data_IF_172368962497
#
_entry.id   IF_172368962497
#
_cell.length_a   1.000
_cell.length_b   1.000
_cell.length_c   1.000
_cell.angle_alpha   90.00
_cell.angle_beta   90.00
_cell.angle_gamma   90.00
#
_symmetry.space_group_name_H-M   'P 1'
#
loop_
_entity.id
_entity.type
_entity.pdbx_description
1 polymer ?
#
# COMPACT_ATOMS: atom_id res chain seq x y z
N UNK A 1 -13.13 28.66 72.41
CA UNK A 1 -11.92 29.35 72.20
C UNK A 1 -11.73 28.54 70.63
N UNK A 2 -11.67 28.89 69.53
CA UNK A 2 -10.71 29.72 68.82
C UNK A 2 -9.48 29.04 68.18
N UNK A 3 -10.01 28.35 67.15
CA UNK A 3 -8.69 28.54 66.02
C UNK A 3 -7.54 27.29 66.09
N UNK A 4 -6.88 26.46 65.24
CA UNK A 4 -6.97 27.21 63.89
C UNK A 4 -6.58 25.79 62.72
N UNK A 5 -7.27 25.50 61.38
CA UNK A 5 -7.04 24.73 60.48
C UNK A 5 -5.99 24.47 59.81
N UNK A 6 -5.60 23.53 59.22
CA UNK A 6 -4.82 23.43 57.96
C UNK A 6 -5.59 22.22 57.51
N UNK A 7 -6.28 22.64 56.88
CA UNK A 7 -6.73 21.87 55.47
C UNK A 7 -5.60 21.33 54.65
N UNK A 8 -5.76 19.73 54.08
CA UNK A 8 -5.01 19.52 53.08
C UNK A 8 -6.36 19.47 51.77
N UNK A 9 -5.07 20.01 50.38
CA UNK A 9 -6.37 19.79 48.89
C UNK A 9 -5.23 18.85 48.50
N UNK A 10 -5.98 17.47 48.28
CA UNK A 10 -6.89 16.89 47.08
C UNK A 10 -5.94 17.02 45.47
N UNK A 11 -6.12 15.89 45.04
CA UNK A 11 -5.32 15.29 44.49
C UNK A 11 -5.77 16.23 42.61
N UNK A 12 -4.96 17.13 41.93
CA UNK A 12 -4.88 17.46 41.05
C UNK A 12 -4.49 15.80 39.64
N UNK A 13 -5.47 15.38 39.53
CA UNK A 13 -5.33 14.64 37.87
C UNK A 13 -5.73 15.72 37.06
N UNK A 14 -4.51 15.75 36.09
CA UNK A 14 -4.10 16.61 35.07
C UNK A 14 -4.85 15.59 34.13
N UNK A 15 -6.18 16.08 33.69
CA UNK A 15 -7.25 15.79 32.35
C UNK A 15 -6.24 16.08 31.14
N UNK A 16 -4.67 15.70 30.76
CA UNK A 16 -4.51 15.88 29.49
C UNK A 16 -5.66 15.65 28.15
N UNK A 17 -6.34 16.76 27.45
CA UNK A 17 -7.37 17.13 26.51
C UNK A 17 -6.57 17.07 25.38
N UNK A 18 -7.67 15.39 24.76
CA UNK A 18 -7.48 14.87 23.61
C UNK A 18 -7.83 15.27 22.36
N UNK A 19 -7.78 16.50 21.86
CA UNK A 19 -8.53 17.50 21.14
C UNK A 19 -7.36 18.59 20.14
N UNK A 20 -6.27 18.60 20.65
CA UNK A 20 -5.25 19.34 19.69
C UNK A 20 -4.34 18.87 18.66
N UNK A 21 -4.50 17.20 18.55
CA UNK A 21 -3.02 16.73 17.46
C UNK A 21 -4.11 16.51 16.07
N UNK A 22 -4.71 17.78 16.13
CA UNK A 22 -5.28 17.53 14.69
C UNK A 22 -4.88 18.57 13.56
N UNK A 23 -3.94 19.27 14.29
CA UNK A 23 -3.90 20.72 13.05
C UNK A 23 -2.41 21.59 13.29
N UNK A 24 -1.40 20.19 12.95
CA UNK A 24 0.17 20.79 12.70
C UNK A 24 0.61 19.41 11.54
N UNK A 25 0.84 19.39 10.05
CA UNK A 25 1.01 20.35 9.31
C UNK A 25 3.11 20.63 9.93
N UNK A 26 3.75 19.64 8.75
CA UNK A 26 5.08 19.42 8.49
C UNK A 26 5.15 18.45 9.28
N UNK A 27 5.29 17.40 9.08
CA UNK A 27 6.56 16.22 9.03
C UNK A 27 7.27 15.76 7.72
N UNK A 28 8.64 16.62 8.05
CA UNK A 28 9.97 16.95 7.14
C UNK A 28 10.37 15.10 7.57
N UNK A 29 9.94 14.34 6.75
CA UNK A 29 10.86 12.96 6.63
C UNK A 29 12.57 13.49 5.65
N UNK A 30 13.13 14.88 6.83
CA UNK A 30 14.11 14.82 5.88
C UNK A 30 15.30 13.49 6.96
N UNK A 31 15.61 12.76 6.18
CA UNK A 31 16.87 11.44 6.66
C UNK A 31 16.00 10.20 6.97
N UNK A 32 15.73 9.88 5.82
CA UNK A 32 16.21 8.10 5.61
C UNK A 32 16.60 7.54 4.19
N UNK A 33 17.43 8.48 3.59
CA UNK A 33 18.28 8.49 2.70
C UNK A 33 19.49 7.02 3.11
N UNK A 34 19.12 5.70 3.16
CA UNK A 34 19.91 4.62 2.77
C UNK A 34 21.08 5.08 1.47
N UNK A 35 22.37 4.85 2.11
CA UNK A 35 23.45 5.02 0.97
C UNK A 35 23.27 3.57 0.29
N UNK A 36 22.57 4.38 -0.84
CA UNK A 36 22.95 3.30 -2.18
C UNK A 36 24.71 4.44 -2.56
N UNK A 37 26.10 3.65 -2.34
CA UNK A 37 26.79 3.93 -3.24
C UNK A 37 26.41 3.46 -4.25
N UNK A 38 26.41 3.94 -5.74
CA UNK A 38 26.10 3.72 -7.01
C UNK A 38 27.28 2.73 -7.21
N UNK A 39 27.47 1.49 -6.95
CA UNK A 39 28.19 0.26 -7.55
C UNK A 39 27.92 0.49 -9.08
N UNK A 40 28.36 1.63 -10.12
CA UNK A 40 28.41 1.55 -11.77
C UNK A 40 28.81 0.05 -11.98
N UNK A 41 27.99 -0.33 -13.22
CA UNK A 41 28.07 -1.67 -13.52
C UNK A 41 27.66 -3.38 -13.45
N UNK A 42 26.04 -2.82 -12.78
CA UNK A 42 25.21 -4.34 -13.00
C UNK A 42 23.91 -3.61 -12.25
N UNK A 43 23.08 -3.00 -13.16
CA UNK A 43 21.96 -2.47 -12.80
C UNK A 43 20.82 -4.11 -12.71
N UNK A 44 21.12 -4.78 -12.54
CA UNK A 44 19.86 -6.42 -12.08
C UNK A 44 18.74 -5.47 -11.67
N UNK A 45 17.40 -6.77 -12.11
CA UNK A 45 16.28 -6.06 -11.72
C UNK A 45 16.64 -6.88 -10.35
N UNK A 46 16.28 -5.92 -9.24
CA UNK A 46 16.07 -6.54 -7.66
C UNK A 46 14.66 -6.89 -7.65
N UNK A 47 14.57 -7.79 -6.91
CA UNK A 47 13.10 -8.58 -6.57
C UNK A 47 12.71 -8.41 -4.64
N UNK A 48 11.89 -8.01 -4.69
CA UNK A 48 11.34 -8.40 -2.98
C UNK A 48 9.74 -8.57 -2.82
N UNK A 49 9.94 -9.69 -2.54
CA UNK A 49 8.36 -9.82 -2.20
C UNK A 49 8.54 -10.21 -0.59
N UNK A 50 7.18 -9.88 0.33
CA UNK A 50 6.71 -10.25 1.30
C UNK A 50 5.62 -11.45 1.34
N UNK A 51 6.14 -12.82 2.20
CA UNK A 51 5.33 -14.00 1.93
C UNK A 51 4.82 -14.47 3.41
N UNK A 52 3.33 -14.97 3.11
CA UNK A 52 2.84 -15.63 4.05
C UNK A 52 2.68 -16.42 4.07
N UNK A 53 2.94 -18.06 5.19
CA UNK A 53 3.40 -19.40 5.03
C UNK A 53 1.83 -19.80 5.64
N UNK A 54 1.23 -20.70 5.50
CA UNK A 54 -0.06 -21.12 6.11
C UNK A 54 -0.48 -22.45 5.95
N UNK A 55 -1.30 -23.14 6.74
CA UNK A 55 -1.23 -24.25 6.81
C UNK A 55 -2.02 -25.35 5.20
N UNK A 56 -2.78 -24.25 4.59
CA UNK A 56 -3.46 -24.51 3.58
C UNK A 56 -3.12 -23.59 2.26
N UNK A 57 -2.41 -22.41 2.28
CA UNK A 57 -2.31 -21.78 1.22
C UNK A 57 -0.62 -21.08 1.73
N UNK A 58 0.23 -20.48 0.55
CA UNK A 58 1.05 -18.97 1.09
C UNK A 58 0.36 -18.02 -0.20
N UNK A 59 0.67 -16.95 0.39
CA UNK A 59 0.17 -15.90 -0.25
C UNK A 59 1.92 -15.43 -0.48
N UNK A 60 2.11 -14.42 -1.44
CA UNK A 60 3.13 -13.63 -1.59
C UNK A 60 2.74 -12.30 -2.20
N UNK A 61 3.26 -11.19 -1.64
CA UNK A 61 2.86 -9.48 -2.13
C UNK A 61 3.91 -8.97 -2.61
N UNK A 62 4.26 -8.26 -4.32
CA UNK A 62 5.15 -7.64 -4.61
C UNK A 62 4.97 -6.49 -5.27
N UNK A 63 5.70 -5.44 -5.36
CA UNK A 63 5.23 -4.09 -6.14
C UNK A 63 5.24 -4.67 -7.59
N UNK A 64 4.90 -3.91 -8.71
CA UNK A 64 5.11 -3.89 -10.20
C UNK A 64 4.60 -2.58 -10.32
N UNK A 65 6.06 -1.80 -11.00
CA UNK A 65 6.57 -0.43 -11.12
C UNK A 65 5.69 0.25 -12.23
N UNK A 66 4.88 1.77 -12.49
CA UNK A 66 4.36 2.02 -13.62
C UNK A 66 5.11 1.83 -14.46
N UNK A 67 4.46 2.11 -15.56
CA UNK A 67 5.50 2.08 -17.04
C UNK A 67 5.50 3.67 -17.96
N UNK A 68 6.35 4.02 -18.31
CA UNK A 68 6.48 5.86 -18.48
C UNK A 68 6.52 5.37 -20.11
N UNK A 69 6.41 6.65 -20.83
CA UNK A 69 6.34 7.02 -22.37
C UNK A 69 6.83 8.12 -21.89
N UNK A 70 8.16 8.31 -23.09
CA UNK A 70 8.83 9.59 -23.43
C UNK A 70 8.03 10.76 -24.03
N UNK A 71 8.22 12.11 -23.36
CA UNK A 71 7.16 12.89 -24.40
C UNK A 71 7.96 13.60 -25.57
N UNK A 72 7.59 14.06 -26.70
CA UNK A 72 8.63 14.94 -27.79
C UNK A 72 9.29 15.70 -27.28
N UNK A 73 8.92 16.55 -26.14
CA UNK A 73 9.68 17.86 -25.28
C UNK A 73 10.95 16.65 -24.55
N UNK A 74 11.16 15.60 -24.62
CA UNK A 74 12.11 15.14 -23.97
C UNK A 74 11.86 14.40 -22.50
N UNK A 75 11.08 15.06 -21.80
CA UNK A 75 9.94 14.52 -20.53
C UNK A 75 9.62 13.07 -20.51
N UNK A 76 9.54 12.59 -19.43
CA UNK A 76 8.56 11.22 -19.29
C UNK A 76 7.34 11.67 -18.64
N UNK A 77 6.33 10.56 -18.71
CA UNK A 77 5.06 10.87 -18.32
C UNK A 77 4.89 8.68 -17.87
N UNK A 78 4.03 9.11 -16.88
CA UNK A 78 3.48 7.79 -16.49
C UNK A 78 2.26 7.47 -17.79
N UNK A 79 2.64 6.27 -18.30
CA UNK A 79 1.65 5.51 -19.55
C UNK A 79 0.03 4.78 -18.69
N UNK A 80 0.97 4.11 -17.51
CA UNK A 80 0.35 3.04 -16.81
C UNK A 80 0.76 2.50 -15.58
N UNK A 81 0.19 3.03 -14.44
CA UNK A 81 0.17 3.10 -13.29
C UNK A 81 0.92 1.32 -13.01
N UNK A 82 1.44 1.63 -11.57
CA UNK A 82 2.10 0.16 -11.41
C UNK A 82 1.16 -0.33 -10.26
N UNK A 83 0.82 -1.60 -10.20
CA UNK A 83 0.06 -2.61 -9.70
C UNK A 83 0.89 -3.29 -8.22
N UNK A 84 0.18 -3.74 -7.03
CA UNK A 84 0.75 -5.12 -6.13
C UNK A 84 0.25 -6.06 -6.18
N UNK A 85 1.10 -7.15 -7.02
CA UNK A 85 0.81 -8.49 -7.29
C UNK A 85 0.67 -9.16 -6.01
N UNK A 86 -0.04 -9.88 -5.64
CA UNK A 86 -0.59 -11.15 -4.84
C UNK A 86 -0.33 -12.23 -5.72
N UNK A 87 0.22 -13.19 -5.21
CA UNK A 87 0.31 -14.62 -5.27
C UNK A 87 0.09 -15.27 -4.27
N UNK A 88 -1.00 -16.38 -4.68
CA UNK A 88 -1.39 -17.39 -4.12
C UNK A 88 -0.94 -18.99 -4.04
N UNK A 89 -0.40 -19.72 -3.78
CA UNK A 89 0.17 -20.63 -3.82
C UNK A 89 -0.99 -21.86 -3.34
N UNK A 90 -1.03 -23.16 -3.78
CA UNK A 90 -2.11 -24.04 -2.52
C UNK A 90 -1.11 -24.90 -1.79
N UNK A 91 -1.30 -25.13 -0.64
CA UNK A 91 0.03 -26.32 0.25
C UNK A 91 -0.53 -27.89 -0.43
N UNK A 92 0.84 -28.29 -0.54
CA UNK A 92 0.87 -29.94 -0.94
C UNK A 92 1.25 -30.70 -0.43
N UNK A 93 1.52 -30.35 1.15
CA UNK A 93 2.24 -31.38 2.22
C UNK A 93 2.40 -30.09 3.42
N UNK A 94 2.92 -30.20 4.30
CA UNK A 94 3.55 -29.86 5.94
C UNK A 94 4.12 -28.59 5.20
N UNK A 95 4.43 -27.48 5.46
CA UNK A 95 5.40 -26.80 4.82
C UNK A 95 5.74 -27.07 3.42
N UNK A 96 5.30 -27.38 2.95
CA UNK A 96 5.50 -27.59 0.91
C UNK A 96 4.28 -27.10 0.40
N UNK A 97 4.25 -26.13 -1.02
CA UNK A 97 3.46 -25.52 -1.54
C UNK A 97 3.55 -25.48 -3.52
N UNK A 98 2.30 -25.94 -3.90
CA UNK A 98 2.74 -25.71 -5.26
C UNK A 98 3.11 -24.75 -5.86
N UNK A 99 4.29 -24.10 -6.74
CA UNK A 99 4.33 -22.92 -7.00
C UNK A 99 3.93 -23.13 -8.71
N UNK A 100 3.34 -24.16 -8.97
CA UNK A 100 2.83 -24.17 -10.87
C UNK A 100 1.06 -23.81 -10.77
N UNK A 101 0.30 -24.29 -9.55
CA UNK A 101 -0.80 -23.80 -9.39
C UNK A 101 -1.38 -22.45 -8.81
N UNK A 102 -0.14 -21.66 -8.54
CA UNK A 102 -0.38 -20.23 -8.26
C UNK A 102 -1.75 -19.99 -8.48
N UNK A 103 -2.15 -19.05 -8.46
CA UNK A 103 -3.27 -17.98 -8.50
C UNK A 103 -2.91 -16.44 -8.44
N UNK A 104 -3.42 -15.80 -9.62
CA UNK A 104 -2.73 -14.11 -9.15
C UNK A 104 -3.56 -13.29 -9.34
N UNK A 105 -3.78 -12.20 -8.41
CA UNK A 105 -4.69 -10.79 -8.12
C UNK A 105 -3.79 -9.71 -7.98
N UNK A 106 -3.92 -9.17 -9.06
CA UNK A 106 -3.08 -7.63 -9.05
C UNK A 106 -3.91 -6.63 -7.94
N UNK A 107 -3.55 -5.97 -7.62
CA UNK A 107 -4.23 -4.47 -6.74
C UNK A 107 -4.09 -3.37 -7.98
N UNK A 108 -4.62 -2.51 -8.41
CA UNK A 108 -4.70 -1.55 -8.70
C UNK A 108 -4.31 -0.48 -7.69
N UNK A 109 -4.04 0.52 -7.56
CA UNK A 109 -3.57 1.85 -6.24
C UNK A 109 -4.82 2.26 -5.73
N UNK A 110 -5.92 1.97 -6.18
CA UNK A 110 -7.61 2.74 -5.63
C UNK A 110 -7.95 1.09 -4.85
N UNK A 111 -7.11 0.07 -4.97
CA UNK A 111 -7.72 -1.40 -4.40
C UNK A 111 -6.37 -1.62 -3.13
N UNK A 112 -5.35 -1.00 -3.85
CA UNK A 112 -4.21 -0.43 -2.66
C UNK A 112 -4.95 0.20 -1.77
N UNK A 113 -5.46 1.56 -2.09
CA UNK A 113 -5.86 2.30 -0.75
C UNK A 113 -6.59 1.58 0.07
N UNK A 114 -7.86 0.80 -0.37
CA UNK A 114 -9.00 0.07 0.42
C UNK A 114 -8.62 -0.95 1.13
N UNK A 115 -7.24 -1.59 1.03
CA UNK A 115 -6.56 -2.07 2.11
C UNK A 115 -5.92 -1.37 2.68
N UNK A 116 -5.03 -0.01 3.21
CA UNK A 116 -4.41 0.34 3.54
C UNK A 116 -5.68 1.34 5.08
N UNK A 117 -7.18 1.49 4.49
CA UNK A 117 -7.90 2.11 4.59
C UNK A 117 -9.16 1.35 5.87
N UNK A 118 -8.34 -0.27 5.89
CA UNK A 118 -9.64 -1.03 5.79
C UNK A 118 -9.92 -1.34 7.36
N UNK A 119 -10.70 -0.92 8.08
CA UNK A 119 -10.97 -1.22 9.75
C UNK A 119 -11.09 -2.09 10.20
N UNK A 120 -10.79 -2.46 11.55
CA UNK A 120 -10.63 -3.77 12.29
C UNK A 120 -11.70 -5.13 11.85
N UNK A 121 -13.30 -4.20 12.19
CA UNK A 121 -14.51 -5.04 12.00
C UNK A 121 -14.68 -4.55 10.41
N UNK A 122 -14.04 -4.19 9.30
CA UNK A 122 -14.45 -4.07 7.75
C UNK A 122 -14.18 -4.97 7.08
N UNK A 123 -14.86 -5.36 5.79
CA UNK A 123 -14.28 -6.24 4.78
C UNK A 123 -14.38 -5.29 3.30
N UNK A 124 -13.49 -5.93 2.47
CA UNK A 124 -13.63 -5.37 1.13
C UNK A 124 -13.56 -6.53 0.22
N UNK A 125 -14.58 -6.47 -0.88
CA UNK A 125 -14.20 -7.22 -1.90
C UNK A 125 -13.95 -6.64 -3.83
N UNK A 126 -12.71 -7.50 -4.35
CA UNK A 126 -12.43 -7.20 -5.70
C UNK A 126 -12.94 -8.07 -6.69
N UNK A 127 -13.21 -7.88 -7.43
CA UNK A 127 -13.95 -8.41 -8.89
C UNK A 127 -13.18 -8.36 -9.82
N UNK A 128 -12.60 -8.89 -10.76
CA UNK A 128 -11.68 -8.87 -11.42
C UNK A 128 -11.94 -9.36 -12.85
N UNK A 129 -12.08 -9.57 -14.19
CA UNK A 129 -12.22 -10.06 -15.21
C UNK A 129 -10.77 -9.44 -16.20
N UNK A 130 -9.47 -10.53 -16.07
CA UNK A 130 -8.76 -10.39 -16.68
C UNK A 130 -8.69 -10.20 -18.54
N UNK A 131 -10.17 -10.54 -19.14
CA UNK A 131 -10.04 -10.12 -20.57
C UNK A 131 -11.34 -9.40 -20.77
N UNK A 132 -11.55 -8.56 -19.54
CA UNK A 132 -12.45 -7.39 -20.12
C UNK A 132 -12.30 -6.79 -21.08
N UNK A 133 -13.12 -5.70 -22.04
CA UNK A 133 -12.78 -5.06 -23.15
C UNK A 133 -12.15 -6.41 -24.45
N UNK A 134 -12.41 -7.71 -24.21
CA UNK A 134 -11.64 -8.43 -25.19
C UNK A 134 -12.68 -9.72 -25.67
N UNK A 135 -12.55 -10.16 -26.58
CA UNK A 135 -13.64 -11.16 -27.36
C UNK A 135 -13.57 -12.27 -26.46
N UNK A 136 -13.27 -12.44 -25.05
CA UNK A 136 -12.53 -13.77 -24.32
C UNK A 136 -13.25 -12.53 -22.70
N UNK A 137 -13.95 -11.79 -22.42
CA UNK A 137 -15.05 -11.50 -21.37
C UNK A 137 -15.74 -11.83 -20.66
N UNK A 138 -15.56 -12.00 -19.87
CA UNK A 138 -16.61 -13.55 -18.67
C UNK A 138 -15.96 -14.61 -18.87
N UNK A 139 -15.35 -15.17 -19.29
CA UNK A 139 -14.49 -16.39 -19.36
C UNK A 139 -13.92 -16.40 -17.83
N UNK A 140 -13.31 -15.87 -18.12
CA UNK A 140 -12.43 -15.64 -16.19
C UNK A 140 -12.89 -14.70 -15.72
N UNK A 141 -13.30 -14.91 -14.31
CA UNK A 141 -13.57 -14.04 -13.23
C UNK A 141 -12.91 -14.45 -12.45
N UNK A 142 -12.44 -13.61 -10.97
CA UNK A 142 -11.23 -13.85 -10.12
C UNK A 142 -12.06 -12.72 -9.05
N UNK A 143 -12.23 -12.94 -7.90
CA UNK A 143 -12.90 -11.88 -6.80
C UNK A 143 -11.65 -12.33 -5.48
N UNK A 144 -11.22 -11.27 -4.75
CA UNK A 144 -10.91 -11.46 -3.87
C UNK A 144 -11.28 -10.72 -2.37
N UNK A 145 -11.82 -11.86 -1.26
CA UNK A 145 -12.75 -10.95 -0.43
C UNK A 145 -11.53 -10.81 0.60
N UNK A 146 -11.56 -9.76 1.44
CA UNK A 146 -10.62 -9.91 2.81
C UNK A 146 -11.73 -9.50 3.91
N UNK A 147 -11.71 -10.32 4.66
CA UNK A 147 -12.91 -10.19 6.07
C UNK A 147 -12.29 -10.42 7.31
N UNK A 148 -13.08 -9.88 8.29
CA UNK A 148 -12.20 -9.91 9.68
C UNK A 148 -12.41 -11.23 10.34
N UNK A 149 -10.98 -11.75 11.18
CA UNK A 149 -11.13 -12.81 11.64
C UNK A 149 -12.19 -12.84 13.08
N UNK A 150 -12.56 -11.83 13.66
CA UNK A 150 -13.29 -11.77 14.76
C UNK A 150 -11.84 -10.78 16.11
N UNK A 151 -12.48 -10.40 16.91
CA UNK A 151 -11.78 -9.50 18.01
C UNK A 151 -10.66 -8.95 17.34
N UNK A 152 -10.91 -8.30 16.39
CA UNK A 152 -9.63 -7.53 16.09
C UNK A 152 -8.30 -8.45 15.59
N UNK A 153 -8.69 -9.99 15.48
CA UNK A 153 -7.01 -10.61 15.51
C UNK A 153 -6.42 -10.90 13.96
N UNK A 154 -7.07 -10.04 13.02
CA UNK A 154 -6.92 -10.12 11.88
C UNK A 154 -7.58 -10.42 10.85
N UNK A 155 -7.35 -10.81 9.58
CA UNK A 155 -8.23 -11.10 8.39
C UNK A 155 -8.41 -12.30 8.07
N UNK A 156 -9.54 -12.93 6.99
CA UNK A 156 -9.31 -14.22 6.16
C UNK A 156 -9.19 -13.45 4.68
N UNK A 157 -8.02 -13.67 4.16
CA UNK A 157 -7.93 -13.71 2.71
C UNK A 157 -8.56 -15.05 2.08
N UNK A 158 -9.47 -14.67 0.69
CA UNK A 158 -9.98 -15.69 0.05
C UNK A 158 -9.85 -15.30 -1.49
N UNK A 159 -9.88 -16.20 -2.09
CA UNK A 159 -9.36 -15.59 -3.41
C UNK A 159 -10.17 -16.37 -4.42
N UNK A 160 -11.05 -16.56 -4.95
CA UNK A 160 -11.61 -17.60 -6.31
C UNK A 160 -11.69 -16.96 -7.52
N UNK A 161 -10.94 -18.20 -8.24
CA UNK A 161 -10.87 -18.14 -9.50
C UNK A 161 -12.23 -19.36 -10.52
N UNK A 162 -13.01 -18.64 -11.14
CA UNK A 162 -13.85 -19.20 -11.84
C UNK A 162 -13.14 -19.03 -13.62
N UNK A 163 -12.89 -20.12 -14.02
CA UNK A 163 -12.42 -20.37 -15.80
C UNK A 163 -13.27 -21.07 -16.14
N UNK A 164 -14.16 -20.56 -17.05
CA UNK A 164 -14.96 -21.22 -18.03
C UNK A 164 -14.34 -21.69 -18.65
N UNK A 165 -13.36 -21.62 -19.17
CA UNK A 165 -12.54 -22.11 -20.52
C UNK A 165 -12.46 -23.32 -20.08
N UNK A 166 -11.55 -23.84 -18.97
CA UNK A 166 -11.09 -24.86 -18.84
C UNK A 166 -11.93 -25.70 -17.75
N UNK A 167 -13.31 -25.15 -17.12
CA UNK A 167 -14.20 -25.56 -16.77
C UNK A 167 -13.64 -25.86 -15.12
N UNK A 168 -13.12 -25.04 -14.37
CA UNK A 168 -12.41 -25.09 -13.33
C UNK A 168 -12.75 -23.77 -12.20
N UNK A 169 -13.02 -24.19 -11.45
CA UNK A 169 -13.00 -22.95 -9.79
C UNK A 169 -12.11 -23.79 -8.31
N UNK A 170 -11.29 -22.09 -8.75
CA UNK A 170 -10.17 -22.59 -8.00
C UNK A 170 -10.42 -21.63 -6.57
N UNK A 171 -10.26 -22.25 -5.41
CA UNK A 171 -10.58 -21.69 -4.08
C UNK A 171 -9.45 -21.60 -3.29
N UNK A 172 -8.89 -20.50 -2.81
CA UNK A 172 -7.74 -20.58 -1.86
C UNK A 172 -7.87 -19.38 -0.62
N UNK A 173 -7.75 -20.04 0.18
CA UNK A 173 -8.47 -19.25 2.26
C UNK A 173 -7.11 -19.35 2.84
N UNK A 174 -6.74 -18.61 3.46
CA UNK A 174 -5.64 -18.21 4.37
C UNK A 174 -6.04 -17.04 5.40
N UNK A 175 -5.84 -17.58 6.42
CA UNK A 175 -5.71 -16.36 7.98
C UNK A 175 -4.43 -15.58 7.59
N UNK A 176 -4.48 -14.33 7.88
CA UNK A 176 -3.44 -13.71 8.19
C UNK A 176 -3.85 -12.51 9.30
N UNK A 177 -2.59 -12.92 10.12
CA UNK A 177 -2.77 -12.36 11.67
C UNK A 177 -2.82 -10.59 11.87
N UNK A 178 -3.53 -9.68 12.51
CA UNK A 178 -2.79 -8.75 12.94
C UNK A 178 -1.51 -8.24 12.57
N UNK A 179 -0.73 -8.72 12.96
CA UNK A 179 0.64 -8.42 12.78
C UNK A 179 1.14 -8.71 11.06
N UNK A 180 0.72 -9.84 10.72
CA UNK A 180 1.15 -9.81 9.46
C UNK A 180 0.40 -9.03 8.61
N UNK A 181 -0.82 -8.56 8.77
CA UNK A 181 -1.54 -7.54 8.05
C UNK A 181 -1.00 -6.19 8.12
N UNK A 182 -0.55 -5.59 9.38
CA UNK A 182 0.01 -4.71 9.78
C UNK A 182 1.32 -4.66 8.92
N UNK A 183 1.93 -5.25 8.85
CA UNK A 183 3.37 -5.07 7.57
C UNK A 183 2.98 -5.24 6.09
N UNK A 184 1.76 -5.28 5.80
CA UNK A 184 0.84 -5.26 4.50
C UNK A 184 1.12 -4.64 4.66
N UNK A 185 -0.60 -3.66 5.14
CA UNK A 185 -0.40 -2.24 5.23
C UNK A 185 0.92 -1.21 5.12
N UNK A 186 1.63 -1.88 6.11
CA UNK A 186 3.07 -0.87 5.81
C UNK A 186 3.48 -1.03 4.94
N UNK A 187 3.75 -2.21 4.09
CA UNK A 187 4.58 -2.14 2.76
C UNK A 187 3.57 -1.60 1.49
N UNK A 188 2.45 -1.91 1.73
CA UNK A 188 1.18 -1.13 0.90
C UNK A 188 1.54 0.28 0.68
N UNK A 189 1.15 1.01 2.19
CA UNK A 189 1.33 2.42 2.15
C UNK A 189 2.87 2.75 1.84
N UNK A 190 3.93 2.37 1.46
CA UNK A 190 5.09 2.98 1.15
C UNK A 190 5.13 2.44 -0.34
N UNK A 191 4.37 1.74 -1.04
CA UNK A 191 4.62 1.16 -2.39
C UNK A 191 3.61 2.19 -3.19
N UNK A 192 2.49 2.83 -2.21
CA UNK A 192 1.69 3.67 -3.29
C UNK A 192 1.89 4.95 -4.15
N UNK A 193 3.03 5.67 -2.76
CA UNK A 193 3.49 6.59 -4.21
C UNK A 193 4.69 5.81 -5.49
N UNK A 194 5.71 4.97 -5.03
CA UNK A 194 5.90 4.12 -5.88
C UNK A 194 5.32 3.50 -7.41
N UNK A 195 4.22 2.71 -7.08
CA UNK A 195 3.76 2.24 -8.11
C UNK A 195 2.78 3.51 -8.77
N UNK A 196 2.70 4.82 -8.07
CA UNK A 196 2.33 5.97 -9.08
C UNK A 196 3.35 6.33 -9.95
N UNK A 197 4.70 6.35 -9.48
CA UNK A 197 5.66 7.14 -10.51
C UNK A 197 5.95 8.15 -9.54
N UNK A 198 5.86 8.56 -8.70
CA UNK A 198 5.83 10.07 -7.60
C UNK A 198 7.37 10.54 -7.46
N UNK A 199 7.58 8.67 -6.77
CA UNK A 199 9.37 8.75 -6.44
C UNK A 199 10.20 9.55 -7.54
N UNK A 200 9.70 9.10 -8.76
CA UNK A 200 10.49 9.44 -9.96
C UNK A 200 10.07 10.92 -10.30
N UNK A 201 8.76 11.54 -10.36
CA UNK A 201 8.57 12.56 -10.87
C UNK A 201 9.21 13.58 -9.73
N UNK A 202 9.49 12.88 -8.50
CA UNK A 202 9.91 13.96 -7.17
C UNK A 202 11.33 14.26 -7.00
N UNK A 203 12.03 13.39 -8.12
CA UNK A 203 13.73 12.98 -7.24
C UNK A 203 14.24 13.90 -8.43
N UNK A 204 13.55 13.98 -10.10
CA UNK A 204 13.89 15.40 -10.55
C UNK A 204 13.49 16.79 -10.29
N UNK A 205 13.37 17.01 -9.37
CA UNK A 205 12.91 18.30 -8.73
C UNK A 205 13.95 18.78 -8.03
N UNK A 206 15.53 18.23 -8.30
CA UNK A 206 16.41 19.58 -7.57
C UNK A 206 17.07 20.37 -8.82
N UNK A 207 16.33 21.52 -8.50
CA UNK A 207 17.49 22.54 -9.59
C UNK A 207 19.16 22.49 -8.56
N UNK A 208 19.86 22.93 -9.45
CA UNK A 208 20.97 22.94 -9.33
C UNK A 208 21.27 24.18 -7.79
N UNK A 209 21.69 24.41 -6.80
CA UNK A 209 21.79 25.25 -5.97
C UNK A 209 22.17 26.59 -6.61
N UNK A 210 21.17 27.22 -7.32
CA UNK A 210 21.62 29.07 -7.34
C UNK A 210 21.90 29.89 -5.84
N UNK A 211 23.03 30.34 -6.07
CA UNK A 211 23.62 31.11 -4.80
C UNK A 211 22.45 32.26 -4.27
N UNK A 212 21.70 31.75 -3.16
CA UNK A 212 21.27 32.49 -2.32
C UNK A 212 19.41 33.13 -3.05
N UNK A 213 18.45 32.31 -2.68
CA UNK A 213 17.21 32.61 -2.65
C UNK A 213 16.41 32.27 -1.40
N UNK A 214 15.88 32.73 -0.19
CA UNK A 214 15.12 32.61 0.75
C UNK A 214 14.19 31.63 0.21
N UNK A 215 13.70 30.78 1.29
CA UNK A 215 12.68 29.82 0.82
C UNK A 215 11.45 30.24 0.96
N UNK A 216 10.67 31.41 0.20
CA UNK A 216 9.87 32.20 0.35
C UNK A 216 8.93 31.23 -0.23
N UNK A 217 7.93 30.84 1.07
CA UNK A 217 6.29 29.98 1.14
C UNK A 217 5.65 30.74 -0.21
N UNK A 218 5.44 30.72 -1.13
CA UNK A 218 4.84 31.60 -1.84
C UNK A 218 3.72 31.13 -2.11
N UNK A 219 2.34 31.41 -1.48
CA UNK A 219 1.06 30.95 -2.06
C UNK A 219 0.68 31.01 -3.90
N UNK A 220 0.60 29.32 -3.78
CA UNK A 220 0.16 29.23 -5.11
C UNK A 220 -0.69 30.32 -5.50
N UNK A 221 0.09 30.82 -6.89
CA UNK A 221 -0.99 32.04 -7.44
C UNK A 221 -2.30 31.66 -7.88
N UNK A 222 -3.40 32.21 -7.66
CA UNK A 222 -4.53 31.95 -7.96
C UNK A 222 -4.98 31.36 -9.66
N UNK A 223 -3.44 32.07 -10.50
CA UNK A 223 -4.07 32.02 -11.75
C UNK A 223 -3.46 30.49 -11.94
N UNK A 224 -2.57 29.39 -11.44
CA UNK A 224 -1.95 28.57 -11.34
C UNK A 224 -3.47 27.34 -11.60
N UNK A 225 -4.49 28.25 -10.87
CA UNK A 225 -5.82 27.26 -11.03
C UNK A 225 -6.79 27.86 -12.01
N UNK A 226 -6.31 28.66 -12.86
CA UNK A 226 -7.21 28.93 -14.13
C UNK A 226 -6.00 28.82 -15.28
N UNK A 227 -6.22 28.21 -16.05
CA UNK A 227 -5.79 28.07 -17.15
C UNK A 227 -6.52 28.73 -18.40
N UNK A 228 -6.34 30.10 -18.65
CA UNK A 228 -6.69 30.51 -19.77
C UNK A 228 -5.81 30.85 -21.03
#
# INVERSE_FOLDING_TARGET
MQRLSRFVPSSSRRVTDLKDALWSGSLTFQHALSTFAADENTSGRKFASYTVFKGKAALSMQPILPSFSKLESGGSRVNKNGSVMLTFFPAVGQRKYDYSKKQLFALSPTEVGSLISLGPAESCEFFHDPSMKSSHEGQVKKSLSVTPLGNDSGYFLNITVLNNLQKTTERLSLPISKAEFTVMRTALSFALPHILGWDQALTNHQPSPSPASKPRVERPHPDSEWER
#
